data_IF_408360415416
#
_entry.id   IF_408360415416
#
_cell.length_a   1.000
_cell.length_b   1.000
_cell.length_c   1.000
_cell.angle_alpha   90.00
_cell.angle_beta   90.00
_cell.angle_gamma   90.00
#
_symmetry.space_group_name_H-M   'P 1'
#
loop_
_entity.id
_entity.type
_entity.pdbx_description
1 polymer ?
#
# COMPACT_ATOMS: atom_id res chain seq x y z
N UNK A 1 -14.20 -14.91 -4.48
CA UNK A 1 -15.62 -15.67 -3.87
C UNK A 1 -16.61 -13.92 -3.34
N UNK A 2 -17.73 -13.73 -3.52
CA UNK A 2 -18.09 -12.79 -3.20
C UNK A 2 -18.63 -12.64 -1.33
N UNK A 3 -18.68 -14.40 -1.32
CA UNK A 3 -18.21 -14.45 0.08
C UNK A 3 -16.81 -14.35 1.45
N UNK A 4 -15.85 -13.56 0.50
CA UNK A 4 -14.76 -13.18 1.40
C UNK A 4 -14.38 -11.63 1.12
N UNK A 5 -15.33 -10.94 0.32
CA UNK A 5 -15.33 -9.25 0.16
C UNK A 5 -15.19 -8.44 1.83
N UNK A 6 -16.19 -8.76 2.45
CA UNK A 6 -15.60 -8.55 4.14
C UNK A 6 -13.65 -8.88 4.54
N UNK A 7 -13.50 -9.78 4.26
CA UNK A 7 -11.74 -9.99 4.40
C UNK A 7 -10.81 -9.00 3.82
N UNK A 8 -11.30 -8.32 2.33
CA UNK A 8 -10.70 -7.38 1.98
C UNK A 8 -10.25 -6.23 2.83
N UNK A 9 -11.55 -5.65 3.80
CA UNK A 9 -11.00 -4.89 4.47
C UNK A 9 -10.93 -4.99 5.73
N UNK A 10 -10.35 -6.31 6.17
CA UNK A 10 -10.12 -6.67 7.52
C UNK A 10 -8.53 -7.08 7.78
N UNK A 11 -8.27 -6.28 8.69
CA UNK A 11 -6.45 -6.70 9.18
C UNK A 11 -6.16 -8.01 9.70
N UNK A 12 -6.49 -9.36 8.77
CA UNK A 12 -6.52 -10.42 8.82
C UNK A 12 -5.68 -11.54 7.51
N UNK A 13 -4.84 -12.31 7.75
CA UNK A 13 -4.29 -13.14 7.28
C UNK A 13 -5.38 -13.53 5.96
N UNK A 14 -4.96 -13.22 4.85
CA UNK A 14 -6.46 -14.03 3.69
C UNK A 14 -5.55 -14.98 2.92
N UNK A 15 -6.10 -16.35 3.18
CA UNK A 15 -5.69 -17.88 2.46
C UNK A 15 -6.02 -17.09 0.86
N UNK A 16 -4.38 -17.61 0.40
CA UNK A 16 -4.34 -17.51 -1.57
C UNK A 16 -4.35 -18.91 -1.69
N UNK A 17 -3.68 -19.04 -3.09
CA UNK A 17 -3.69 -20.38 -3.64
C UNK A 17 -2.38 -20.80 -3.06
N UNK A 18 -2.29 -22.61 -3.42
CA UNK A 18 -1.27 -23.32 -3.19
C UNK A 18 -0.75 -22.94 -1.88
N UNK A 19 -1.66 -22.94 -0.86
CA UNK A 19 -1.33 -23.18 0.93
C UNK A 19 -0.70 -21.57 1.06
N UNK A 20 -0.59 -20.89 0.31
CA UNK A 20 -0.11 -19.22 0.67
C UNK A 20 -0.71 -18.86 1.05
N UNK A 21 -0.46 -17.11 2.34
CA UNK A 21 -1.26 -16.71 3.08
C UNK A 21 -0.98 -14.94 2.74
N UNK A 22 -1.85 -14.23 2.25
CA UNK A 22 -1.52 -12.81 2.71
C UNK A 22 -0.89 -12.68 3.92
N UNK A 23 -0.23 -11.91 3.86
CA UNK A 23 0.08 -10.75 5.41
C UNK A 23 -1.09 -10.12 5.61
N UNK A 24 -1.08 -9.81 6.58
CA UNK A 24 -2.23 -8.89 7.44
C UNK A 24 -1.60 -7.45 7.07
N UNK A 25 -2.79 -6.54 6.34
CA UNK A 25 -2.49 -5.49 5.72
C UNK A 25 -1.64 -4.35 6.43
N UNK A 26 -1.59 -4.63 8.12
CA UNK A 26 -0.65 -3.75 9.06
C UNK A 26 0.93 -4.03 9.20
N UNK A 27 0.90 -5.29 8.40
CA UNK A 27 2.01 -5.94 8.92
C UNK A 27 2.81 -5.54 7.48
N UNK A 28 2.28 -5.82 6.04
CA UNK A 28 2.47 -5.44 4.83
C UNK A 28 2.93 -4.11 4.97
N UNK A 29 1.95 -3.11 5.02
CA UNK A 29 2.41 -1.93 5.13
C UNK A 29 3.31 -1.07 5.70
N UNK A 30 3.83 -2.23 6.89
CA UNK A 30 4.70 -1.43 7.62
C UNK A 30 6.23 -2.12 6.88
N UNK A 31 6.46 -3.24 6.66
CA UNK A 31 7.37 -3.49 5.95
C UNK A 31 7.69 -2.74 4.59
N UNK A 32 6.68 -2.55 3.84
CA UNK A 32 7.25 -1.09 3.01
C UNK A 32 7.38 0.10 3.57
N UNK A 33 6.99 0.15 4.57
CA UNK A 33 7.73 1.33 4.82
C UNK A 33 9.10 1.27 5.26
N UNK A 34 9.69 0.49 6.00
CA UNK A 34 10.97 -0.27 6.41
C UNK A 34 11.67 -0.65 5.34
N UNK A 35 10.80 -0.75 4.27
CA UNK A 35 11.88 -1.55 3.13
C UNK A 35 12.38 -0.45 2.39
N UNK A 36 11.62 0.93 2.00
CA UNK A 36 11.40 2.09 1.55
C UNK A 36 11.58 1.45 -0.53
N UNK A 37 10.71 0.57 -1.18
CA UNK A 37 10.95 0.34 -2.46
C UNK A 37 11.80 1.10 -3.18
N UNK A 38 12.85 0.94 -3.85
CA UNK A 38 12.80 1.72 -5.22
C UNK A 38 11.99 1.19 -6.30
N UNK A 39 11.92 2.25 -7.44
CA UNK A 39 11.40 2.58 -8.61
C UNK A 39 11.76 0.88 -9.10
N UNK A 40 11.07 0.18 -9.51
CA UNK A 40 11.29 -1.16 -10.28
C UNK A 40 10.86 -1.99 -9.58
N UNK A 41 11.34 -2.16 -7.94
CA UNK A 41 10.92 -3.26 -7.44
C UNK A 41 9.61 -3.34 -7.14
N UNK A 42 9.28 -4.92 -7.44
CA UNK A 42 8.08 -5.71 -7.43
C UNK A 42 7.63 -6.05 -5.88
N UNK A 43 6.55 -4.85 -5.26
CA UNK A 43 6.14 -5.12 -4.03
C UNK A 43 4.27 -5.44 -4.33
N UNK A 44 4.33 -5.86 -4.87
CA UNK A 44 2.30 -6.18 -5.33
C UNK A 44 2.45 -7.34 -6.57
N UNK A 45 1.60 -8.55 -6.15
CA UNK A 45 1.39 -9.35 -6.77
C UNK A 45 0.49 -8.86 -8.53
N UNK A 46 0.10 -9.64 -9.53
CA UNK A 46 -0.46 -9.08 -10.43
C UNK A 46 -1.93 -9.71 -10.11
N UNK A 47 -2.95 -8.62 -10.48
CA UNK A 47 -4.12 -8.29 -9.74
C UNK A 47 -4.41 -7.56 -8.50
N UNK A 48 -2.83 -7.46 -7.81
CA UNK A 48 -3.01 -6.89 -6.38
C UNK A 48 -3.41 -5.59 -6.57
N UNK A 49 -3.23 -4.84 -5.51
CA UNK A 49 -3.97 -3.38 -5.04
C UNK A 49 -3.55 -2.60 -4.10
N UNK A 50 -3.29 -1.55 -4.19
CA UNK A 50 -2.67 -0.69 -2.91
C UNK A 50 -3.22 0.58 -2.92
N UNK A 51 -3.85 0.92 -2.13
CA UNK A 51 -4.65 2.30 -1.48
C UNK A 51 -2.86 3.19 -0.69
N UNK A 52 -2.38 4.11 -0.88
CA UNK A 52 -1.64 4.67 -0.52
C UNK A 52 -1.73 6.58 -0.34
N UNK A 53 -1.76 7.70 0.70
CA UNK A 53 -1.52 8.77 0.30
C UNK A 53 0.18 9.19 0.19
N UNK A 54 0.63 9.98 -0.57
CA UNK A 54 1.45 10.38 -0.96
C UNK A 54 1.62 11.87 -0.55
N UNK A 55 3.09 12.77 0.09
CA UNK A 55 2.98 13.93 0.44
C UNK A 55 2.93 14.28 1.33
N UNK A 56 2.86 15.69 1.61
CA UNK A 56 3.43 16.50 3.49
C UNK A 56 2.57 17.13 2.97
N UNK A 57 1.65 17.55 4.35
CA UNK A 57 0.79 18.85 4.75
C UNK A 57 1.29 19.77 4.23
N UNK A 58 0.67 20.66 3.68
CA UNK A 58 -0.88 20.63 3.41
C UNK A 58 -1.42 20.18 1.95
N UNK A 59 -0.58 19.56 1.22
CA UNK A 59 -0.56 18.73 -0.14
C UNK A 59 -0.60 17.20 -0.01
N UNK A 60 -1.75 15.99 0.38
CA UNK A 60 -1.23 14.98 0.21
C UNK A 60 -2.15 14.49 -0.92
N UNK A 61 -1.60 13.29 -1.78
CA UNK A 61 -2.72 12.30 -2.51
C UNK A 61 -3.03 11.34 -2.28
N UNK A 62 -4.29 10.96 -2.39
CA UNK A 62 -4.92 10.03 -1.85
C UNK A 62 -4.67 8.61 -3.91
N UNK A 63 -3.86 8.04 -3.36
CA UNK A 63 -3.50 7.13 -5.01
C UNK A 63 -3.93 5.50 -4.51
N UNK A 64 -4.45 4.84 -5.46
CA UNK A 64 -4.82 3.83 -5.54
C UNK A 64 -3.74 3.11 -6.96
N UNK A 65 -2.82 2.51 -6.39
CA UNK A 65 -1.77 1.78 -7.49
C UNK A 65 -2.61 0.41 -7.81
N UNK A 66 -2.66 -0.33 -8.80
CA UNK A 66 -3.44 -1.48 -9.10
C UNK A 66 -2.52 -2.40 -10.29
N UNK A 67 -1.39 -3.39 -10.10
CA UNK A 67 -0.58 -4.07 -11.04
C UNK A 67 -1.56 -5.11 -11.62
N UNK A 68 -1.60 -4.38 -12.71
CA UNK A 68 -2.41 -4.99 -14.15
C UNK A 68 -1.71 -6.10 -14.62
N UNK A 69 0.01 -5.74 -14.82
CA UNK A 69 0.24 -7.28 -15.83
C UNK A 69 1.78 -7.34 -14.69
N UNK A 70 2.76 -8.39 -15.28
CA UNK A 70 4.19 -8.50 -15.04
C UNK A 70 4.65 -7.83 -14.77
N UNK A 71 4.73 -6.28 -15.43
CA UNK A 71 5.40 -5.38 -15.61
C UNK A 71 5.02 -4.22 -15.92
N UNK A 72 3.58 -4.13 -15.47
CA UNK A 72 2.65 -2.71 -15.50
C UNK A 72 2.08 -2.98 -14.08
N UNK A 73 1.79 -1.27 -14.19
CA UNK A 73 1.27 -0.92 -12.83
C UNK A 73 0.23 0.64 -13.21
N UNK A 74 -0.92 0.30 -12.62
CA UNK A 74 -1.59 1.71 -13.32
C UNK A 74 -1.75 2.47 -11.52
N UNK A 75 -1.51 3.23 -11.47
CA UNK A 75 -1.45 4.13 -10.70
C UNK A 75 -3.05 5.37 -10.58
N UNK A 76 -3.96 5.68 -10.00
CA UNK A 76 -4.57 6.16 -10.48
C UNK A 76 -5.21 7.45 -8.82
N UNK A 77 -4.76 8.60 -8.71
CA UNK A 77 -5.01 9.63 -7.55
C UNK A 77 -6.48 9.82 -7.87
N UNK A 78 -7.13 9.40 -6.44
CA UNK A 78 -8.15 9.61 -6.00
C UNK A 78 -8.95 10.62 -5.68
N UNK A 79 -8.06 11.46 -4.98
CA UNK A 79 -8.49 12.40 -4.23
C UNK A 79 -7.53 13.39 -3.19
N UNK A 80 -7.45 14.55 -2.99
CA UNK A 80 -6.42 15.30 -1.99
C UNK A 80 -6.53 15.41 -0.55
N UNK A 81 -5.92 14.55 0.30
CA UNK A 81 -6.59 14.53 1.45
C UNK A 81 -5.25 15.03 2.70
N UNK A 82 -5.64 15.30 3.63
CA UNK A 82 -4.40 15.52 5.24
C UNK A 82 -4.45 14.30 6.12
N UNK A 83 -4.04 13.31 5.74
CA UNK A 83 -3.83 12.90 7.30
C UNK A 83 -2.55 12.82 8.03
N UNK A 84 -2.94 12.02 9.47
CA UNK A 84 -1.59 12.34 10.07
C UNK A 84 -0.97 10.92 9.56
N UNK A 85 0.35 11.34 10.50
CA UNK A 85 1.69 10.33 9.88
C UNK A 85 1.23 9.00 10.75
N UNK A 86 1.68 8.09 9.62
CA UNK A 86 1.55 6.57 10.40
C UNK A 86 2.60 6.39 11.09
N UNK A 87 1.61 5.97 12.60
CA UNK A 87 2.34 5.68 14.00
C UNK A 87 3.44 4.29 13.55
N UNK A 88 4.47 4.84 14.44
CA UNK A 88 5.93 3.75 13.81
C UNK A 88 6.27 3.76 12.23
N UNK A 89 5.90 4.57 11.63
CA UNK A 89 6.79 4.82 10.20
C UNK A 89 8.42 5.91 10.66
N UNK A 90 9.46 4.88 10.14
CA UNK A 90 10.45 5.64 9.66
C UNK A 90 10.48 7.02 9.13
N UNK A 91 10.27 8.38 9.85
CA UNK A 91 10.23 9.73 9.25
C UNK A 91 11.45 10.01 8.42
N UNK A 92 11.22 9.90 7.56
CA UNK A 92 12.33 10.59 6.24
C UNK A 92 13.29 12.42 7.19
N UNK A 93 14.30 12.65 7.56
CA UNK A 93 14.49 13.88 7.86
C UNK A 93 13.92 14.95 7.41
N UNK A 94 13.20 15.47 7.41
CA UNK A 94 12.60 16.84 6.63
C UNK A 94 13.95 18.08 6.79
N UNK A 95 14.33 18.46 5.58
CA UNK A 95 15.20 19.41 5.08
C UNK A 95 14.84 20.57 5.85
N UNK A 96 15.31 21.40 6.81
CA UNK A 96 15.08 22.57 7.31
C UNK A 96 16.38 23.48 6.96
N UNK A 97 15.88 24.55 6.28
CA UNK A 97 16.86 25.51 5.90
C UNK A 97 17.06 26.96 7.14
#
# INVERSE_FOLDING_TARGET
PEEQRYRAYADAEVPLARGQHMLRPSVAGRLLQALLPEPGERVLEVGGRLFLVVGTAPVMDARLVRRTAADACMTHSLFETVIDPLVNAVQVPQFRF
#
